data_IF_562709020979
#
_entry.id   IF_562709020979
#
_cell.length_a   1.000
_cell.length_b   1.000
_cell.length_c   1.000
_cell.angle_alpha   90.00
_cell.angle_beta   90.00
_cell.angle_gamma   90.00
#
_symmetry.space_group_name_H-M   'P 1'
#
loop_
_entity.id
_entity.type
_entity.pdbx_description
1 polymer ?
#
# COMPACT_ATOMS: atom_id res chain seq x y z
N UNK A 1 -5.48 -19.54 -0.49
CA UNK A 1 -4.36 -18.44 0.11
C UNK A 1 -4.84 -18.99 1.57
N UNK A 2 -3.71 -18.57 2.36
CA UNK A 2 -2.99 -19.00 3.73
C UNK A 2 -4.31 -18.42 4.64
N UNK A 3 -4.71 -17.52 4.80
CA UNK A 3 -5.69 -16.40 5.87
C UNK A 3 -4.83 -15.97 6.96
N UNK A 4 -3.76 -16.04 6.74
CA UNK A 4 -2.43 -15.77 7.87
C UNK A 4 -2.52 -14.39 8.31
N UNK A 5 -3.07 -13.53 9.39
CA UNK A 5 -3.01 -12.31 9.41
C UNK A 5 -1.73 -11.54 8.78
N UNK A 6 -0.81 -12.22 9.52
CA UNK A 6 0.34 -11.75 9.04
C UNK A 6 0.79 -11.22 7.82
N UNK A 7 0.49 -11.57 6.96
CA UNK A 7 0.32 -11.36 5.40
C UNK A 7 -0.47 -10.04 5.35
N UNK A 8 -1.10 -9.60 6.22
CA UNK A 8 -2.04 -8.60 6.10
C UNK A 8 -1.21 -7.22 6.50
N UNK A 9 -0.75 -7.54 7.77
CA UNK A 9 0.17 -6.76 8.14
C UNK A 9 1.05 -5.93 7.41
N UNK A 10 1.76 -7.51 6.72
CA UNK A 10 2.94 -7.22 5.40
C UNK A 10 2.46 -6.10 4.12
N UNK A 11 1.56 -6.21 4.34
CA UNK A 11 0.47 -5.63 2.92
C UNK A 11 0.34 -4.18 3.18
N UNK A 12 -0.15 -3.59 4.47
CA UNK A 12 -0.06 -2.38 4.85
C UNK A 12 1.12 -1.43 5.05
N UNK A 13 2.26 -2.80 5.58
CA UNK A 13 3.50 -2.22 6.31
C UNK A 13 4.51 -2.14 4.69
N UNK A 14 4.27 -2.66 3.20
CA UNK A 14 4.71 -2.41 2.14
C UNK A 14 4.37 -1.24 1.22
N UNK A 15 2.46 -1.42 1.61
CA UNK A 15 2.25 0.51 0.42
C UNK A 15 2.62 1.33 1.98
N UNK A 16 2.42 1.46 3.10
CA UNK A 16 3.37 2.50 3.96
C UNK A 16 4.84 2.89 3.94
N UNK A 17 5.50 1.70 3.06
CA UNK A 17 7.10 2.08 3.01
C UNK A 17 7.13 2.45 1.87
N UNK A 18 6.26 2.68 0.81
CA UNK A 18 6.21 3.97 -0.43
C UNK A 18 5.90 5.24 -0.03
N UNK A 19 4.90 5.11 1.14
CA UNK A 19 4.59 6.49 1.38
C UNK A 19 5.48 7.27 2.37
N UNK A 20 6.74 6.44 3.03
CA UNK A 20 7.62 7.24 3.79
C UNK A 20 7.36 6.49 4.70
N UNK A 21 6.61 5.34 5.06
CA UNK A 21 7.22 4.41 6.74
C UNK A 21 8.49 3.88 6.22
N UNK A 22 9.50 4.36 5.71
CA UNK A 22 10.34 3.27 5.63
C UNK A 22 12.09 4.27 6.22
N UNK A 23 13.25 3.40 6.51
CA UNK A 23 14.31 4.01 7.19
C UNK A 23 14.86 5.51 6.96
N UNK A 24 14.38 5.81 6.10
CA UNK A 24 14.55 7.65 5.75
C UNK A 24 13.62 8.87 5.73
N UNK A 25 12.22 7.69 5.73
CA UNK A 25 11.04 8.75 6.31
C UNK A 25 11.12 9.46 4.95
N UNK A 26 11.22 9.31 3.51
CA UNK A 26 11.05 9.90 2.40
C UNK A 26 9.94 9.38 1.22
N UNK A 27 8.53 9.80 1.24
CA UNK A 27 7.68 9.30 0.34
C UNK A 27 9.02 8.93 -1.20
N UNK A 28 8.09 7.59 -1.74
CA UNK A 28 8.67 6.95 -2.97
C UNK A 28 8.03 7.54 -3.86
N UNK A 29 6.47 7.80 -3.54
CA UNK A 29 5.99 7.85 -4.59
C UNK A 29 5.31 9.64 -4.51
N UNK A 30 5.77 9.96 -6.23
CA UNK A 30 5.23 11.32 -6.55
C UNK A 30 3.85 11.73 -7.17
N UNK A 31 3.51 12.47 -6.02
CA UNK A 31 1.61 13.10 -6.68
C UNK A 31 1.85 13.64 -7.91
N UNK A 32 2.65 14.30 -8.01
CA UNK A 32 3.13 15.59 -9.60
C UNK A 32 2.96 14.41 -10.62
N UNK A 33 4.03 13.75 -10.30
CA UNK A 33 4.34 13.04 -11.48
C UNK A 33 3.67 11.44 -12.04
N UNK A 34 2.55 11.29 -10.80
CA UNK A 34 2.12 10.01 -10.66
C UNK A 34 2.95 8.53 -11.15
N UNK A 35 4.63 9.01 -10.88
CA UNK A 35 5.22 8.13 -10.66
C UNK A 35 5.97 7.24 -9.30
N UNK A 36 6.37 6.75 -9.72
CA UNK A 36 7.37 5.58 -8.15
C UNK A 36 8.84 6.24 -8.15
N UNK A 37 9.77 6.16 -7.15
CA UNK A 37 10.72 6.44 -7.51
C UNK A 37 11.17 4.79 -7.34
N UNK A 38 12.52 4.49 -7.86
CA UNK A 38 13.25 2.58 -8.06
C UNK A 38 13.22 2.43 -6.73
N UNK A 39 13.57 3.73 -5.11
CA UNK A 39 14.23 2.85 -4.21
C UNK A 39 14.85 4.06 -3.65
N UNK A 40 15.64 3.64 -2.22
CA UNK A 40 16.30 4.55 -1.32
C UNK A 40 17.67 3.60 -1.36
N UNK A 41 18.92 4.79 -1.20
CA UNK A 41 20.09 4.35 -1.19
C UNK A 41 20.81 5.16 -0.18
N UNK A 42 21.50 4.51 0.45
CA UNK A 42 22.77 5.16 1.69
C UNK A 42 22.65 6.88 1.51
N UNK A 43 22.72 7.52 0.45
CA UNK A 43 22.36 8.73 -0.24
C UNK A 43 21.68 9.61 -0.52
N UNK A 44 20.47 8.57 -0.05
CA UNK A 44 19.01 8.69 -0.78
C UNK A 44 18.43 8.33 -1.43
N UNK A 45 17.12 9.28 -1.77
CA UNK A 45 16.29 8.69 -2.78
C UNK A 45 16.65 8.60 -4.25
N UNK A 46 16.45 7.16 -4.60
CA UNK A 46 16.75 7.55 -6.43
C UNK A 46 15.31 8.10 -7.00
N UNK A 47 15.83 9.09 -7.92
CA UNK A 47 14.78 10.07 -8.12
C UNK A 47 14.35 9.24 -9.86
N UNK A 48 14.62 8.26 -10.43
CA UNK A 48 14.38 7.36 -11.80
C UNK A 48 13.59 6.64 -11.14
N UNK A 49 12.37 7.03 -12.37
CA UNK A 49 10.81 6.85 -12.07
C UNK A 49 10.78 5.13 -13.02
N UNK A 50 10.98 4.61 -12.73
CA UNK A 50 10.92 3.22 -13.56
C UNK A 50 8.84 2.85 -13.93
N UNK A 51 9.10 2.31 -14.69
CA UNK A 51 7.92 1.39 -14.60
C UNK A 51 7.60 0.50 -13.75
N UNK A 52 8.11 -0.54 -13.53
CA UNK A 52 8.77 -1.80 -12.60
C UNK A 52 7.99 -1.04 -10.89
N UNK A 53 9.19 -0.19 -11.00
CA UNK A 53 8.74 0.88 -9.18
C UNK A 53 7.15 1.22 -9.15
N UNK A 54 6.88 2.38 -10.25
CA UNK A 54 5.56 2.43 -10.39
C UNK A 54 4.13 1.55 -10.89
N UNK A 55 4.77 0.80 -11.14
CA UNK A 55 3.40 -0.53 -11.18
C UNK A 55 3.35 -1.47 -9.55
N UNK A 56 4.66 -1.69 -9.08
CA UNK A 56 4.60 -1.94 -7.28
C UNK A 56 4.18 -0.93 -6.77
N UNK A 57 4.05 0.16 -6.63
CA UNK A 57 3.28 1.16 -5.95
C UNK A 57 2.22 0.52 -6.08
N UNK A 58 1.45 1.21 -7.57
CA UNK A 58 -0.40 0.76 -7.95
C UNK A 58 -0.66 -0.84 -7.26
N UNK A 59 0.34 -1.48 -7.35
CA UNK A 59 -0.20 -3.13 -6.85
C UNK A 59 -0.81 -2.99 -5.57
N UNK A 60 0.36 -2.31 -4.79
CA UNK A 60 0.13 -1.97 -3.52
C UNK A 60 -0.78 -1.27 -2.90
N UNK A 61 -1.21 -0.09 -3.66
CA UNK A 61 -2.08 0.61 -3.26
C UNK A 61 -3.48 0.16 -3.89
N UNK A 62 -4.10 -0.46 -4.79
CA UNK A 62 -5.07 -1.34 -5.02
C UNK A 62 -5.39 -2.22 -4.23
N UNK A 63 -4.25 -3.17 -3.99
CA UNK A 63 -4.28 -4.32 -3.18
C UNK A 63 -4.97 -3.84 -1.77
N UNK A 64 -4.30 -2.93 -0.95
CA UNK A 64 -4.71 -2.35 0.57
C UNK A 64 -6.36 -1.59 0.04
N UNK A 65 -6.67 -0.68 -0.92
CA UNK A 65 -7.96 -0.30 -1.21
C UNK A 65 -9.15 -1.27 -1.22
N UNK A 66 -9.11 -2.60 -1.81
CA UNK A 66 -9.73 -3.61 -2.03
C UNK A 66 -9.82 -4.24 -0.97
N UNK A 67 -8.71 -4.75 -0.02
CA UNK A 67 -8.59 -4.87 1.30
C UNK A 67 -9.94 -4.23 2.22
N UNK A 68 -9.75 -2.76 2.28
CA UNK A 68 -10.39 -1.90 3.26
C UNK A 68 -11.77 -1.66 2.84
N UNK A 69 -12.24 -2.10 1.26
CA UNK A 69 -13.51 -2.16 0.50
C UNK A 69 -14.43 -3.46 1.07
N UNK A 70 -13.33 -4.79 1.41
CA UNK A 70 -14.18 -6.15 2.38
C UNK A 70 -14.29 -5.77 3.23
N UNK A 71 -13.42 -4.96 4.25
CA UNK A 71 -13.60 -5.05 5.59
C UNK A 71 -15.29 -3.72 5.31
N UNK A 72 -15.32 -2.90 5.10
CA UNK A 72 -16.46 -2.07 5.28
C UNK A 72 -17.76 -2.89 4.48
N UNK A 73 -17.64 -3.32 4.08
CA UNK A 73 -18.78 -4.67 3.30
C UNK A 73 -18.56 -5.73 4.36
N UNK A 74 -17.98 -6.35 4.63
CA UNK A 74 -18.19 -7.14 5.90
C UNK A 74 -18.58 -6.24 7.23
N UNK A 75 -18.77 -5.53 7.66
CA UNK A 75 -18.88 -4.54 8.85
C UNK A 75 -19.83 -3.80 8.54
N UNK A 76 -20.87 -3.64 7.22
CA UNK A 76 -22.04 -3.48 6.65
C UNK A 76 -22.78 -4.41 6.64
N UNK A 77 -22.28 -5.62 6.41
CA UNK A 77 -23.27 -6.39 6.37
C UNK A 77 -23.51 -7.31 7.40
N UNK A 78 -22.32 -7.13 8.57
CA UNK A 78 -22.55 -7.98 10.00
C UNK A 78 -23.67 -6.86 10.90
N UNK A 79 -23.67 -5.63 10.47
CA UNK A 79 -24.73 -4.52 11.19
C UNK A 79 -26.10 -4.59 10.52
N UNK A 80 -26.43 -5.14 9.49
CA UNK A 80 -27.65 -5.30 8.96
C UNK A 80 -28.00 -6.63 9.69
N UNK A 81 -27.34 -7.57 9.84
CA UNK A 81 -28.03 -9.13 10.31
C UNK A 81 -27.81 -8.47 11.64
N UNK A 82 -27.19 -7.65 12.41
CA UNK A 82 -27.74 -7.69 13.84
C UNK A 82 -28.85 -7.04 13.87
N UNK A 83 -29.78 -6.30 12.91
CA UNK A 83 -30.45 -5.29 13.19
C UNK A 83 -32.21 -6.08 13.08
N UNK A 84 -31.61 -7.49 12.02
CA UNK A 84 -33.25 -8.21 12.05
C UNK A 84 -32.78 -9.21 13.30
#
# INVERSE_FOLDING_TARGET
VTEDVIYIEKMFKTYLWFLGENALRIPLYDHETNGCCDGLTPKGINRNQGAESTLAYFISHLTVLKAQEKEYLFDKVASIKNCV
#
